data_IF_609072369299
#
_entry.id   IF_609072369299
#
_cell.length_a   1.000
_cell.length_b   1.000
_cell.length_c   1.000
_cell.angle_alpha   90.00
_cell.angle_beta   90.00
_cell.angle_gamma   90.00
#
_symmetry.space_group_name_H-M   'P 1'
#
loop_
_entity.id
_entity.type
_entity.pdbx_description
1 polymer ?
#
# COMPACT_ATOMS: atom_id res chain seq x y z
N UNK A 1 -3.89 24.76 -34.33
CA UNK A 1 -3.25 24.07 -33.23
C UNK A 1 -3.72 23.06 -32.78
N UNK A 2 -2.97 21.97 -32.42
CA UNK A 2 -3.39 20.79 -31.90
C UNK A 2 -3.90 20.92 -30.40
N UNK A 3 -5.26 21.14 -30.33
CA UNK A 3 -5.95 21.02 -28.82
C UNK A 3 -5.50 19.95 -28.37
N UNK A 4 -4.71 19.95 -27.59
CA UNK A 4 -4.25 18.52 -27.17
C UNK A 4 -4.76 18.34 -25.47
N UNK A 5 -5.99 17.74 -25.29
CA UNK A 5 -6.66 17.42 -24.12
C UNK A 5 -6.99 15.88 -24.47
N UNK A 6 -6.25 15.23 -23.63
CA UNK A 6 -7.29 14.56 -22.38
C UNK A 6 -6.56 14.79 -21.37
N UNK A 7 -7.00 15.04 -20.16
CA UNK A 7 -6.51 15.38 -18.76
C UNK A 7 -6.40 13.37 -18.46
N UNK A 8 -5.74 12.83 -19.27
CA UNK A 8 -5.92 11.36 -19.15
C UNK A 8 -4.15 11.26 -18.13
N UNK A 9 -4.46 10.88 -17.25
CA UNK A 9 -3.26 10.40 -15.81
C UNK A 9 -3.15 8.85 -16.16
N UNK A 10 -2.13 8.83 -16.13
CA UNK A 10 -1.51 7.12 -16.32
C UNK A 10 -0.80 6.80 -15.66
N UNK A 11 -0.99 5.19 -14.73
CA UNK A 11 -0.36 4.49 -13.87
C UNK A 11 1.12 4.83 -14.37
N UNK A 12 2.21 4.98 -14.32
CA UNK A 12 3.56 4.47 -14.53
C UNK A 12 4.20 3.29 -14.32
N UNK A 13 2.98 2.23 -12.75
CA UNK A 13 3.48 1.02 -12.82
C UNK A 13 2.60 -0.04 -13.86
N UNK A 14 1.53 0.59 -14.17
CA UNK A 14 0.94 -0.96 -15.22
C UNK A 14 0.45 0.18 -16.82
N UNK A 15 0.19 1.52 -16.84
CA UNK A 15 0.31 1.91 -18.02
C UNK A 15 -1.32 2.18 -18.07
N UNK A 16 -2.05 2.04 -17.13
CA UNK A 16 -3.22 2.03 -17.13
C UNK A 16 -3.60 3.68 -17.03
N UNK A 17 -4.80 4.01 -18.03
CA UNK A 17 -4.97 5.35 -17.94
C UNK A 17 -6.51 6.16 -17.41
N UNK A 18 -6.59 7.19 -16.79
CA UNK A 18 -7.70 7.55 -16.12
C UNK A 18 -7.90 9.33 -16.04
N UNK A 19 -8.96 9.34 -15.99
CA UNK A 19 -9.77 10.23 -16.50
C UNK A 19 -9.15 11.54 -15.16
N UNK A 20 -8.28 12.21 -14.76
CA UNK A 20 -7.56 13.04 -14.19
C UNK A 20 -6.81 12.06 -13.38
N UNK A 21 -6.25 12.91 -12.24
CA UNK A 21 -5.01 12.52 -11.18
C UNK A 21 -6.17 11.64 -10.25
N UNK A 22 -7.21 12.23 -9.62
CA UNK A 22 -7.80 11.67 -8.23
C UNK A 22 -8.23 10.12 -9.23
N UNK A 23 -8.61 9.68 -10.03
CA UNK A 23 -8.81 8.12 -10.87
C UNK A 23 -7.25 7.32 -10.69
N UNK A 24 -6.30 8.04 -11.12
CA UNK A 24 -5.17 7.35 -10.86
C UNK A 24 -4.92 7.19 -9.66
N UNK A 25 -4.67 8.15 -8.37
CA UNK A 25 -4.70 8.10 -7.22
C UNK A 25 -5.04 7.09 -6.49
N UNK A 26 -6.54 6.67 -6.92
CA UNK A 26 -7.80 6.00 -6.28
C UNK A 26 -7.37 4.56 -6.61
N UNK A 27 -6.53 4.66 -8.70
CA UNK A 27 -5.78 3.59 -8.97
C UNK A 27 -4.66 2.95 -8.62
N UNK A 28 -3.97 3.92 -7.99
CA UNK A 28 -2.83 3.52 -7.47
C UNK A 28 -2.35 2.79 -6.32
N UNK A 29 -3.61 3.52 -5.13
CA UNK A 29 -3.75 3.20 -4.08
C UNK A 29 -4.08 1.57 -4.18
N UNK A 30 -4.89 1.17 -4.92
CA UNK A 30 -5.75 0.17 -4.95
C UNK A 30 -4.89 -1.12 -5.56
N UNK A 31 -4.27 -0.73 -6.92
CA UNK A 31 -3.61 -2.03 -7.53
C UNK A 31 -2.28 -1.83 -7.11
N UNK A 32 -1.87 -1.07 -6.73
CA UNK A 32 -0.18 -0.69 -6.52
C UNK A 32 0.43 -0.21 -5.33
N UNK A 33 -0.42 -0.25 -4.38
CA UNK A 33 -0.30 -0.43 -3.01
C UNK A 33 0.48 -1.66 -2.34
N UNK A 34 1.34 -1.45 -2.35
CA UNK A 34 2.29 -2.73 -1.44
C UNK A 34 1.38 -2.68 -0.35
N UNK A 35 0.74 -3.94 0.35
CA UNK A 35 0.80 -3.92 1.88
C UNK A 35 1.62 -3.36 2.34
N UNK A 36 1.89 -2.09 3.24
CA UNK A 36 2.78 -1.91 4.01
C UNK A 36 3.05 -3.32 5.23
N UNK A 37 4.02 -4.14 4.68
CA UNK A 37 4.81 -4.84 5.26
C UNK A 37 5.10 -4.78 6.49
N UNK A 38 4.89 -4.54 7.57
CA UNK A 38 5.24 -4.54 9.23
C UNK A 38 6.17 -6.09 9.58
N UNK A 39 7.20 -6.08 9.83
CA UNK A 39 8.06 -6.70 10.26
C UNK A 39 7.97 -6.66 11.34
N UNK A 40 8.19 -8.15 11.99
CA UNK A 40 7.84 -8.26 13.92
C UNK A 40 9.55 -7.99 13.59
N UNK A 41 9.78 -7.19 14.34
CA UNK A 41 11.49 -6.30 15.29
C UNK A 41 12.05 -8.43 16.04
N UNK A 42 11.53 -9.11 16.43
CA UNK A 42 11.64 -9.95 17.59
C UNK A 42 12.29 -11.06 16.68
N UNK A 43 11.48 -11.41 15.06
CA UNK A 43 11.73 -12.47 14.80
C UNK A 43 12.06 -12.49 13.19
N UNK A 44 11.71 -11.35 12.95
CA UNK A 44 11.83 -10.81 11.34
C UNK A 44 11.02 -11.04 10.02
N UNK A 45 9.80 -11.69 10.89
CA UNK A 45 8.51 -11.86 10.08
C UNK A 45 7.80 -10.89 9.39
N UNK A 46 7.59 -11.09 8.28
CA UNK A 46 6.77 -10.13 7.56
C UNK A 46 5.13 -9.73 7.62
N UNK A 47 4.21 -9.46 8.32
CA UNK A 47 2.80 -9.26 8.03
C UNK A 47 2.18 -8.55 7.28
N UNK A 48 0.68 -8.51 6.94
CA UNK A 48 -0.17 -7.80 6.23
C UNK A 48 -0.46 -6.49 7.13
N UNK A 49 0.51 -5.49 7.28
CA UNK A 49 -0.23 -4.60 8.27
C UNK A 49 -0.19 -4.74 9.54
N UNK A 50 -0.64 -3.63 10.57
CA UNK A 50 0.18 -3.90 11.61
C UNK A 50 -1.46 -4.81 12.80
N UNK A 51 -2.44 -5.62 12.54
CA UNK A 51 -3.07 -5.82 13.25
C UNK A 51 -2.45 -7.68 13.07
N UNK A 52 -1.92 -7.68 12.20
CA UNK A 52 -1.43 -9.46 11.65
C UNK A 52 -0.21 -9.24 12.21
N UNK A 53 0.91 -7.97 12.46
CA UNK A 53 1.67 -8.48 13.29
C UNK A 53 1.50 -8.01 14.63
N UNK A 54 0.69 -7.34 15.01
CA UNK A 54 0.52 -7.38 16.49
C UNK A 54 -0.39 -8.88 17.00
N UNK A 55 -1.07 -9.31 16.41
CA UNK A 55 -1.82 -10.69 16.62
C UNK A 55 -0.49 -11.57 16.76
N UNK A 56 0.48 -11.82 15.54
CA UNK A 56 1.59 -12.18 15.84
C UNK A 56 2.76 -12.14 16.91
N UNK A 57 2.88 -10.77 17.23
CA UNK A 57 3.21 -10.98 18.12
C UNK A 57 2.83 -11.56 19.62
N UNK A 58 1.39 -10.67 19.77
CA UNK A 58 0.65 -11.72 20.69
C UNK A 58 0.49 -12.88 21.42
N UNK A 59 0.81 -13.80 20.17
CA UNK A 59 1.09 -15.63 19.81
C UNK A 59 2.23 -15.73 19.82
N UNK A 60 2.94 -15.50 19.12
CA UNK A 60 4.56 -15.88 18.89
C UNK A 60 5.13 -15.17 19.98
N UNK A 61 5.60 -13.99 20.30
CA UNK A 61 6.28 -13.23 21.00
C UNK A 61 5.46 -12.51 22.18
N UNK A 62 4.89 -13.28 22.98
CA UNK A 62 4.54 -12.93 24.72
C UNK A 62 4.92 -11.44 25.18
N UNK A 63 4.78 -10.16 24.39
CA UNK A 63 6.02 -9.05 24.92
C UNK A 63 4.90 -7.72 24.65
N UNK A 64 5.09 -7.46 26.35
CA UNK A 64 3.58 -6.32 26.41
C UNK A 64 3.39 -5.42 25.42
N UNK A 65 2.49 -5.19 25.06
CA UNK A 65 1.95 -4.03 24.07
C UNK A 65 1.74 -2.68 25.38
N UNK A 66 2.74 -2.12 25.76
CA UNK A 66 2.54 -0.90 26.53
C UNK A 66 4.18 -0.30 25.95
N UNK A 67 4.70 0.12 24.87
CA UNK A 67 4.99 1.93 25.64
C UNK A 67 4.20 3.01 24.46
#
# INVERSE_FOLDING_TARGET
>A
MRLQHPTTAACDACGDRFLGQNGLNMHKKKAHRHPTTAACDACGDRFLGQNGLNMHKKKAHMVNIYI
#
